data_IF_556305040780
#
_entry.id   IF_556305040780
#
_cell.length_a   1.000
_cell.length_b   1.000
_cell.length_c   1.000
_cell.angle_alpha   90.00
_cell.angle_beta   90.00
_cell.angle_gamma   90.00
#
_symmetry.space_group_name_H-M   'P 1'
#
loop_
_entity.id
_entity.type
_entity.pdbx_description
1 polymer ?
#
# COMPACT_ATOMS: atom_id res chain seq x y z
N UNK A 1 -16.41 12.71 19.52
CA UNK A 1 -15.68 11.77 19.80
C UNK A 1 -15.09 11.35 18.72
N UNK A 2 -14.13 11.68 18.67
CA UNK A 2 -13.46 11.44 17.94
C UNK A 2 -13.71 10.14 17.86
N UNK A 3 -13.19 10.19 16.87
CA UNK A 3 -13.18 8.88 16.69
C UNK A 3 -12.34 8.11 16.75
N UNK A 4 -12.38 7.35 16.82
CA UNK A 4 -11.64 6.20 16.99
C UNK A 4 -12.01 5.03 16.21
N UNK A 5 -13.23 5.43 15.17
CA UNK A 5 -13.59 4.37 14.40
C UNK A 5 -12.70 4.49 13.41
N UNK A 6 -12.04 3.16 13.32
CA UNK A 6 -11.35 2.71 12.30
C UNK A 6 -12.25 2.33 11.02
N UNK A 7 -13.21 3.00 11.13
CA UNK A 7 -14.72 2.20 9.86
C UNK A 7 -14.30 3.87 9.46
N UNK A 8 -14.03 5.18 9.94
CA UNK A 8 -14.26 6.32 9.28
C UNK A 8 -12.81 6.23 8.11
N UNK A 9 -11.97 5.63 8.30
CA UNK A 9 -10.50 5.35 7.50
C UNK A 9 -10.68 4.50 6.31
N UNK A 10 -10.07 4.82 5.11
CA UNK A 10 -10.12 3.92 3.77
C UNK A 10 -8.48 4.58 3.16
N UNK A 11 -8.37 3.23 2.92
CA UNK A 11 -6.64 2.92 2.24
C UNK A 11 -6.89 2.56 0.69
N UNK A 12 -6.10 3.01 -0.23
CA UNK A 12 -5.20 2.56 -1.29
C UNK A 12 -4.47 2.21 -1.30
N UNK A 13 -3.99 0.90 -1.86
CA UNK A 13 -2.96 0.88 -2.38
C UNK A 13 -2.51 0.11 -3.80
N UNK A 14 -1.64 0.59 -4.31
CA UNK A 14 -1.28 0.57 -5.51
C UNK A 14 0.27 0.01 -6.06
N UNK A 15 -0.26 -1.22 -6.58
CA UNK A 15 1.32 -1.74 -6.59
C UNK A 15 1.97 -1.75 -7.93
N UNK A 16 2.50 -1.37 -8.35
CA UNK A 16 2.85 -0.81 -9.41
C UNK A 16 4.33 -1.67 -9.63
N UNK A 17 5.19 -1.76 -10.94
CA UNK A 17 5.67 -2.25 -11.16
C UNK A 17 7.25 -1.99 -10.79
N UNK A 18 7.41 -0.97 -10.57
CA UNK A 18 8.51 -0.06 -9.60
C UNK A 18 8.31 0.75 -8.45
N UNK A 19 7.35 0.85 -7.82
CA UNK A 19 6.48 1.23 -6.77
C UNK A 19 5.31 0.97 -6.35
N UNK A 20 5.03 0.92 -4.80
CA UNK A 20 4.07 0.81 -4.10
C UNK A 20 3.65 1.97 -3.65
N UNK A 21 2.51 2.49 -4.32
CA UNK A 21 1.43 3.83 -3.58
C UNK A 21 0.61 3.82 -1.98
N UNK A 22 0.77 3.47 -1.21
CA UNK A 22 -0.51 3.74 -0.42
C UNK A 22 -0.70 5.67 -0.07
N UNK A 23 -2.31 5.48 -0.05
CA UNK A 23 -3.01 6.50 0.21
C UNK A 23 -3.76 6.05 1.33
N UNK A 24 -4.21 7.26 2.63
CA UNK A 24 -4.69 6.66 3.71
C UNK A 24 -5.65 7.83 3.88
N UNK A 25 -7.01 7.67 3.89
CA UNK A 25 -7.71 9.24 3.89
C UNK A 25 -8.76 8.38 4.72
N UNK A 26 -9.30 9.48 5.40
CA UNK A 26 -10.34 9.66 6.89
C UNK A 26 -11.91 10.73 6.24
N UNK A 27 -13.08 9.88 6.22
CA UNK A 27 -13.99 10.44 6.49
C UNK A 27 -14.44 11.92 6.98
N UNK A 28 -15.04 12.81 6.38
CA UNK A 28 -15.10 13.98 7.37
C UNK A 28 -16.57 14.06 6.58
N UNK A 29 -17.25 15.56 7.54
CA UNK A 29 -18.76 15.50 7.08
C UNK A 29 -18.50 16.16 5.18
N UNK A 30 -17.61 16.44 4.95
CA UNK A 30 -17.69 17.06 3.94
C UNK A 30 -16.92 16.49 2.42
N UNK A 31 -16.52 15.25 2.90
CA UNK A 31 -16.16 13.92 1.93
C UNK A 31 -14.73 13.06 2.56
N UNK A 32 -13.73 13.28 2.14
CA UNK A 32 -12.26 12.51 2.69
C UNK A 32 -10.90 13.25 2.30
N UNK A 33 -10.92 13.15 3.60
CA UNK A 33 -9.19 13.99 3.54
C UNK A 33 -8.12 12.93 4.07
N UNK A 34 -7.07 13.51 2.87
CA UNK A 34 -5.80 12.32 2.93
C UNK A 34 -4.80 12.64 4.46
N UNK A 35 -4.69 11.71 4.94
CA UNK A 35 -3.65 11.43 6.03
C UNK A 35 -2.74 10.92 5.90
N UNK A 36 -2.43 10.54 5.30
CA UNK A 36 -1.54 9.58 5.04
C UNK A 36 -0.64 9.15 3.52
N UNK A 37 0.53 8.98 3.19
CA UNK A 37 0.62 9.09 1.86
C UNK A 37 2.09 8.21 2.03
N UNK A 38 2.19 6.99 0.99
CA UNK A 38 3.52 6.52 1.05
C UNK A 38 4.03 5.77 0.14
N UNK A 39 5.19 5.75 -0.40
CA UNK A 39 5.31 5.27 -1.49
C UNK A 39 6.85 4.33 -0.60
N UNK A 40 6.52 2.97 -1.51
CA UNK A 40 7.62 2.22 -1.44
C UNK A 40 8.42 1.86 -2.63
N UNK A 41 10.19 2.04 -3.12
CA UNK A 41 10.53 1.95 -4.52
C UNK A 41 10.93 0.35 -4.21
N UNK A 42 10.90 -0.28 -5.25
CA UNK A 42 10.67 -1.50 -5.01
C UNK A 42 11.34 -2.16 -6.51
N UNK A 43 11.36 -1.91 -7.38
CA UNK A 43 11.68 -1.74 -8.41
C UNK A 43 11.78 -3.27 -9.40
N UNK A 44 10.70 -3.83 -9.21
CA UNK A 44 10.55 -4.97 -9.99
C UNK A 44 11.01 -5.06 -11.27
N UNK A 45 10.49 -4.36 -11.74
CA UNK A 45 10.95 -4.20 -13.28
C UNK A 45 12.26 -4.87 -13.88
N UNK A 46 13.44 -4.60 -12.76
CA UNK A 46 14.50 -4.47 -13.27
C UNK A 46 15.52 -5.73 -12.15
N UNK A 47 14.17 -6.51 -11.57
CA UNK A 47 14.44 -7.36 -10.73
C UNK A 47 14.28 -8.99 -11.54
N UNK A 48 13.98 -8.99 -12.74
CA UNK A 48 14.30 -9.94 -13.66
C UNK A 48 15.58 -10.52 -14.20
N UNK A 49 15.81 -11.76 -13.88
CA UNK A 49 16.96 -12.48 -14.19
C UNK A 49 16.84 -13.01 -15.73
N UNK A 50 17.74 -13.26 -16.80
CA UNK A 50 17.93 -13.22 -18.19
C UNK A 50 17.01 -14.38 -19.21
N UNK A 51 16.17 -15.04 -17.86
CA UNK A 51 15.15 -16.31 -18.02
C UNK A 51 14.10 -15.30 -17.65
N UNK A 52 14.17 -14.25 -17.30
CA UNK A 52 12.42 -13.44 -16.95
C UNK A 52 11.82 -13.97 -16.14
N UNK A 53 12.58 -14.33 -14.84
CA UNK A 53 12.17 -14.80 -13.71
C UNK A 53 12.96 -13.34 -12.87
N UNK A 54 11.70 -13.83 -11.62
CA UNK A 54 12.25 -12.76 -10.55
C UNK A 54 13.03 -12.92 -9.75
N UNK A 55 14.34 -12.27 -9.23
CA UNK A 55 15.37 -12.79 -8.74
C UNK A 55 14.86 -12.81 -7.12
N UNK A 56 15.37 -13.69 -6.30
CA UNK A 56 14.93 -13.66 -4.99
C UNK A 56 15.14 -12.25 -4.19
N UNK A 57 16.54 -11.84 -4.88
CA UNK A 57 16.49 -10.12 -3.67
C UNK A 57 15.24 -9.65 -4.19
N UNK A 58 14.72 -9.30 -5.20
CA UNK A 58 13.71 -8.65 -5.69
C UNK A 58 12.15 -8.80 -4.89
N UNK A 59 12.27 -10.27 -4.97
CA UNK A 59 10.99 -10.58 -4.62
C UNK A 59 10.71 -10.31 -2.66
N UNK A 60 12.20 -10.55 -2.10
CA UNK A 60 12.29 -10.13 -0.60
C UNK A 60 12.29 -8.81 -0.64
N UNK A 61 12.51 -8.09 -1.36
CA UNK A 61 12.20 -6.39 -1.02
C UNK A 61 11.25 -5.82 -1.32
N UNK A 62 9.98 -6.52 -2.21
CA UNK A 62 8.68 -6.05 -2.48
C UNK A 62 8.21 -7.11 -1.44
N UNK A 63 8.35 -8.18 -0.78
CA UNK A 63 7.65 -8.85 0.13
C UNK A 63 8.08 -7.83 1.89
N UNK A 64 9.16 -7.49 1.67
CA UNK A 64 9.66 -6.38 3.19
C UNK A 64 8.41 -5.00 3.21
N UNK A 65 8.44 -4.54 1.66
CA UNK A 65 8.10 -3.37 1.21
C UNK A 65 6.33 -3.46 1.64
N UNK A 66 5.73 -4.66 1.39
CA UNK A 66 4.53 -5.01 1.72
C UNK A 66 4.23 -4.95 3.21
N UNK A 67 5.11 -5.44 3.84
CA UNK A 67 4.78 -5.48 5.22
C UNK A 67 4.97 -4.02 5.72
N UNK A 68 5.75 -3.32 5.21
CA UNK A 68 5.28 -1.89 6.00
C UNK A 68 4.31 -1.24 5.62
N UNK A 69 3.77 -1.40 4.84
CA UNK A 69 2.42 -0.90 4.26
C UNK A 69 1.49 -1.52 5.10
N UNK A 70 1.65 -2.60 4.84
CA UNK A 70 0.54 -3.46 5.67
C UNK A 70 0.63 -3.19 7.26
N UNK A 71 1.54 -2.66 8.12
CA UNK A 71 1.89 -2.01 9.22
C UNK A 71 0.99 -0.53 9.49
N UNK A 72 0.87 -0.07 8.56
CA UNK A 72 0.39 1.63 8.14
C UNK A 72 -1.20 1.13 8.43
N UNK A 73 -1.59 0.20 7.64
CA UNK A 73 -3.17 0.30 7.73
C UNK A 73 -3.78 -1.19 8.31
N UNK A 74 -2.89 -1.63 9.09
CA UNK A 74 -3.24 -2.84 10.29
C UNK A 74 -4.55 -2.69 11.24
N UNK A 75 -5.04 -1.48 11.28
CA UNK A 75 -6.44 -0.89 11.67
C UNK A 75 -7.32 -0.94 10.81
N UNK A 76 -7.18 -0.68 9.65
CA UNK A 76 -8.51 -0.40 8.58
C UNK A 76 -8.96 -1.71 8.88
N UNK A 77 -10.80 -1.77 8.39
CA UNK A 77 -11.07 -2.76 8.30
C UNK A 77 -10.63 -3.32 6.78
N UNK A 78 -10.42 -4.24 6.53
CA UNK A 78 -10.11 -5.24 4.79
C UNK A 78 -11.52 -4.37 4.28
N UNK A 79 -12.63 -4.07 4.21
CA UNK A 79 -13.65 -3.65 3.58
C UNK A 79 -13.66 -2.16 3.46
N UNK A 80 -12.95 -1.99 3.76
CA UNK A 80 -12.36 -0.44 3.63
C UNK A 80 -10.89 -0.05 3.10
N UNK A 81 -10.47 -1.57 2.55
CA UNK A 81 -8.99 -1.35 1.76
C UNK A 81 -8.91 -1.93 0.31
N UNK A 82 -8.54 -0.88 -0.60
CA UNK A 82 -8.80 -1.52 -1.83
C UNK A 82 -7.05 -1.32 -2.18
N UNK A 83 -6.72 -2.88 -3.11
CA UNK A 83 -5.40 -2.97 -3.51
C UNK A 83 -5.81 -3.16 -4.85
N UNK A 84 -4.94 -2.56 -6.19
CA UNK A 84 -4.84 -2.50 -7.27
C UNK A 84 -3.14 -2.72 -7.36
N UNK A 85 -3.26 -3.83 -9.08
CA UNK A 85 -2.04 -3.60 -9.56
C UNK A 85 -2.28 -3.67 -10.62
N UNK A 86 -1.22 -2.30 -11.24
CA UNK A 86 -0.71 -2.01 -12.09
C UNK A 86 0.44 -2.84 -13.23
#
# INVERSE_FOLDING_TARGET
>A
MPSKNTGDFIAALDLGSNSFHLIVARRNDVGYQVIDKHKENVRLASGFDEQGNLKREAIGKAVKALERLGERVRKIPSSNLRIVGT
#
